data_IF_594873114338
#
_entry.id   IF_594873114338
#
_cell.length_a   1.000
_cell.length_b   1.000
_cell.length_c   1.000
_cell.angle_alpha   90.00
_cell.angle_beta   90.00
_cell.angle_gamma   90.00
#
_symmetry.space_group_name_H-M   'P 1'
#
loop_
_entity.id
_entity.type
_entity.pdbx_description
1 polymer ?
#
# COMPACT_ATOMS: atom_id res chain seq x y z
N UNK A 1 -37.02 19.00 8.00
CA UNK A 1 -36.05 17.69 8.76
C UNK A 1 -34.70 17.17 8.14
N UNK A 2 -33.44 17.68 8.28
CA UNK A 2 -32.56 17.62 7.47
C UNK A 2 -30.77 17.72 8.07
N UNK A 3 -31.62 17.08 9.44
CA UNK A 3 -29.91 17.05 10.20
C UNK A 3 -29.86 15.80 10.65
N UNK A 4 -30.01 14.53 9.36
CA UNK A 4 -29.48 12.84 10.03
C UNK A 4 -28.93 12.54 8.54
N UNK A 5 -28.44 13.41 7.58
CA UNK A 5 -27.62 13.32 7.03
C UNK A 5 -25.93 14.20 6.86
N UNK A 6 -25.73 14.25 8.30
CA UNK A 6 -24.26 14.21 8.78
C UNK A 6 -23.61 12.90 7.86
N UNK A 7 -23.31 13.10 6.96
CA UNK A 7 -22.89 11.75 6.10
C UNK A 7 -22.14 10.92 6.52
N UNK A 8 -21.83 9.45 6.65
CA UNK A 8 -21.47 8.77 6.74
C UNK A 8 -19.37 9.11 6.47
N UNK A 9 -19.62 9.91 5.22
CA UNK A 9 -18.49 10.33 5.08
C UNK A 9 -17.65 11.07 5.98
N UNK A 10 -18.23 11.91 7.13
CA UNK A 10 -17.92 12.76 7.92
C UNK A 10 -17.29 11.59 9.19
N UNK A 11 -17.55 10.97 9.45
CA UNK A 11 -17.73 9.70 10.28
C UNK A 11 -16.45 8.69 10.06
N UNK A 12 -15.80 8.52 8.84
CA UNK A 12 -15.05 8.01 8.30
C UNK A 12 -13.78 8.86 8.25
N UNK A 13 -13.66 10.14 8.91
CA UNK A 13 -12.55 10.71 8.70
C UNK A 13 -11.74 9.79 10.18
N UNK A 14 -11.12 8.61 9.76
CA UNK A 14 -10.29 8.12 10.38
C UNK A 14 -9.00 9.16 10.77
N UNK A 15 -9.48 10.26 11.65
CA UNK A 15 -8.15 11.05 12.45
C UNK A 15 -6.52 10.64 12.03
N UNK A 16 -6.08 11.00 10.63
CA UNK A 16 -4.69 10.43 10.00
C UNK A 16 -4.39 9.72 8.44
N UNK A 17 -5.74 9.27 7.82
CA UNK A 17 -5.56 8.81 7.04
C UNK A 17 -5.50 9.83 5.86
N UNK A 18 -4.24 10.51 5.33
CA UNK A 18 -4.10 10.98 4.05
C UNK A 18 -5.05 10.97 2.95
N UNK A 19 -6.39 12.10 2.29
CA UNK A 19 -7.10 12.10 1.07
C UNK A 19 -6.30 10.92 0.07
N UNK A 20 -5.44 11.20 -0.78
CA UNK A 20 -4.78 9.94 -1.26
C UNK A 20 -5.26 8.62 -0.95
N UNK A 21 -5.56 8.37 0.11
CA UNK A 21 -5.54 7.15 1.24
C UNK A 21 -7.53 7.05 1.19
N UNK A 22 -7.73 7.54 0.83
CA UNK A 22 -9.53 7.85 1.03
C UNK A 22 -10.23 7.17 0.30
N UNK A 23 -10.75 6.14 0.49
CA UNK A 23 -11.17 4.90 -0.54
C UNK A 23 -12.40 4.73 0.73
N UNK A 24 -13.79 4.46 -0.51
CA UNK A 24 -15.23 3.86 0.21
C UNK A 24 -14.65 2.88 1.17
N UNK A 25 -14.33 2.42 2.39
CA UNK A 25 -14.12 1.39 2.61
C UNK A 25 -15.27 0.03 2.39
N UNK A 26 -15.09 -0.86 1.81
CA UNK A 26 -16.01 -1.06 0.64
C UNK A 26 -15.80 -3.01 1.86
N UNK A 27 -16.79 -2.93 2.49
CA UNK A 27 -16.64 -4.38 3.23
C UNK A 27 -17.20 -5.24 2.79
N UNK A 28 -16.46 -5.62 1.62
CA UNK A 28 -15.84 -7.16 1.31
C UNK A 28 -16.02 -8.19 1.92
N UNK A 29 -16.80 -9.41 1.99
CA UNK A 29 -16.97 -11.06 2.39
C UNK A 29 -16.18 -11.67 1.45
N UNK A 30 -15.14 -12.09 2.71
CA UNK A 30 -14.35 -12.94 1.49
C UNK A 30 -15.18 -14.36 1.27
N UNK A 31 -15.27 -14.89 0.28
CA UNK A 31 -15.92 -15.74 0.00
C UNK A 31 -15.37 -17.22 0.65
N UNK A 32 -15.68 -18.15 0.53
CA UNK A 32 -15.39 -19.66 0.46
C UNK A 32 -14.51 -20.06 -0.88
N UNK A 33 -13.18 -20.49 -0.86
CA UNK A 33 -12.29 -20.67 -1.67
C UNK A 33 -11.52 -19.57 -2.33
N UNK A 34 -11.44 -18.37 -1.50
CA UNK A 34 -11.09 -17.03 -1.90
C UNK A 34 -9.33 -16.99 -2.25
N UNK A 35 -8.73 -18.22 -1.10
CA UNK A 35 -7.40 -18.56 -0.90
C UNK A 35 -6.96 -18.91 -2.31
N UNK A 36 -7.84 -19.37 -3.23
CA UNK A 36 -7.39 -19.61 -4.97
C UNK A 36 -6.99 -18.52 -5.73
N UNK A 37 -7.52 -17.51 -5.05
CA UNK A 37 -7.73 -16.24 -6.17
C UNK A 37 -6.57 -15.54 -5.84
N UNK A 38 -5.95 -14.51 -7.50
CA UNK A 38 -5.30 -12.99 -7.19
C UNK A 38 -5.90 -12.23 -6.76
N UNK A 39 -5.27 -11.18 -6.55
CA UNK A 39 -5.32 -9.56 -6.58
C UNK A 39 -5.27 -8.47 -7.31
N UNK A 40 -6.10 -8.12 -8.14
CA UNK A 40 -6.41 -6.87 -8.66
C UNK A 40 -6.24 -5.85 -8.65
N UNK A 41 -5.52 -4.66 -8.89
CA UNK A 41 -5.19 -3.58 -7.87
C UNK A 41 -5.41 -2.69 -9.00
N UNK A 42 -6.53 -1.43 -8.36
CA UNK A 42 -7.14 -0.45 -9.10
C UNK A 42 -5.29 1.00 -9.26
N UNK A 43 -4.59 0.73 -8.20
CA UNK A 43 -3.63 1.63 -8.60
C UNK A 43 -2.53 0.83 -7.62
N UNK A 44 -1.88 0.48 -8.20
CA UNK A 44 -0.70 -0.31 -7.16
C UNK A 44 0.44 0.25 -6.72
N UNK A 45 0.56 1.52 -7.12
CA UNK A 45 1.79 2.42 -6.65
C UNK A 45 1.10 3.25 -5.33
N UNK A 46 -0.03 3.65 -5.23
CA UNK A 46 -0.78 4.03 -4.42
C UNK A 46 -0.96 2.80 -3.65
N UNK A 47 -0.99 1.81 -3.60
CA UNK A 47 -0.81 0.39 -3.09
C UNK A 47 0.37 0.33 -1.88
N UNK A 48 1.62 0.55 -2.45
CA UNK A 48 3.08 0.37 -2.01
C UNK A 48 3.05 1.40 -1.24
N UNK A 49 2.52 2.93 -1.85
CA UNK A 49 2.45 4.30 -0.68
C UNK A 49 2.00 4.09 0.83
N UNK A 50 0.94 3.20 0.30
CA UNK A 50 -0.09 2.44 1.29
C UNK A 50 0.58 1.49 2.81
N UNK A 51 1.45 0.19 2.10
CA UNK A 51 1.87 -0.21 2.77
C UNK A 51 3.20 0.69 3.42
N UNK A 52 3.70 1.52 2.68
CA UNK A 52 5.08 2.04 3.34
C UNK A 52 4.17 3.03 4.58
N UNK A 53 3.24 3.76 4.46
CA UNK A 53 2.80 4.47 4.86
C UNK A 53 2.18 4.12 6.29
N UNK A 54 1.38 2.78 6.02
CA UNK A 54 1.30 2.18 7.11
C UNK A 54 2.30 1.21 8.36
N UNK A 55 3.45 1.17 7.61
CA UNK A 55 4.64 0.43 8.06
C UNK A 55 4.42 -1.37 7.70
N UNK A 56 3.57 -1.37 7.08
CA UNK A 56 3.55 -3.05 6.45
C UNK A 56 4.33 -3.45 5.93
N UNK A 57 4.62 -4.70 6.39
CA UNK A 57 5.69 -5.01 5.52
C UNK A 57 7.02 -4.94 5.75
N UNK A 58 7.37 -4.68 7.07
CA UNK A 58 8.44 -4.29 7.56
C UNK A 58 9.81 -4.52 7.30
N UNK A 59 10.44 -3.87 6.18
CA UNK A 59 12.00 -4.65 6.47
C UNK A 59 12.81 -3.59 6.28
N UNK A 60 14.45 -3.82 6.69
CA UNK A 60 15.34 -2.57 7.49
C UNK A 60 15.87 -2.59 5.77
N UNK A 61 16.02 -1.46 4.85
CA UNK A 61 16.77 -1.24 3.64
C UNK A 61 18.54 -1.50 4.10
N UNK A 62 18.98 -2.23 2.77
CA UNK A 62 20.60 -2.52 3.35
C UNK A 62 21.50 -0.96 3.18
N UNK A 63 21.82 -0.35 3.44
CA UNK A 63 22.31 0.75 3.69
C UNK A 63 23.17 0.89 2.09
N UNK A 64 23.65 0.16 1.17
CA UNK A 64 23.99 0.47 -0.11
C UNK A 64 22.85 0.89 -1.02
N UNK A 65 21.78 0.41 -0.63
CA UNK A 65 20.47 0.69 -1.83
C UNK A 65 20.38 2.24 -1.87
N UNK A 66 19.95 2.85 -0.40
CA UNK A 66 20.03 4.25 -0.37
C UNK A 66 21.07 5.20 -1.25
N UNK A 67 22.37 4.54 -1.73
CA UNK A 67 23.61 5.24 -2.12
C UNK A 67 22.84 5.25 -3.69
N UNK A 68 22.52 4.23 -4.18
CA UNK A 68 22.04 3.98 -5.58
C UNK A 68 21.13 4.84 -5.97
N UNK A 69 19.63 5.25 -5.02
CA UNK A 69 19.54 6.00 -5.01
C UNK A 69 19.47 7.33 -4.91
N UNK A 70 19.99 7.91 -4.12
CA UNK A 70 21.54 9.43 -3.38
C UNK A 70 21.74 9.95 -5.24
N UNK A 71 22.30 8.62 -5.97
CA UNK A 71 22.67 8.97 -7.20
C UNK A 71 21.88 9.62 -8.28
N UNK A 72 20.47 8.47 -8.22
CA UNK A 72 19.12 8.81 -9.30
C UNK A 72 18.59 9.81 -8.80
N UNK A 73 18.43 10.24 -7.35
CA UNK A 73 17.70 11.35 -7.40
C UNK A 73 18.52 13.07 -7.48
N UNK A 74 20.15 12.56 -7.62
CA UNK A 74 21.03 13.68 -7.94
C UNK A 74 20.37 14.92 -9.24
N UNK A 75 19.90 14.07 -9.92
CA UNK A 75 19.80 14.88 -11.44
C UNK A 75 17.94 15.46 -11.01
N UNK A 76 17.58 15.22 -10.40
CA UNK A 76 15.75 15.46 -9.99
C UNK A 76 15.82 17.13 -9.38
N UNK A 77 15.50 18.15 -9.35
CA UNK A 77 14.81 19.56 -8.63
C UNK A 77 13.89 18.73 -7.32
N UNK A 78 14.56 19.09 -6.03
CA UNK A 78 13.74 19.13 -4.96
C UNK A 78 13.70 20.23 -4.65
N UNK A 79 12.19 21.02 -3.87
CA UNK A 79 12.57 22.05 -3.12
C UNK A 79 13.21 22.45 -2.10
N UNK A 80 13.63 21.13 -1.18
CA UNK A 80 14.77 20.91 -0.22
C UNK A 80 15.67 19.70 -0.04
N UNK A 81 16.43 19.91 0.68
CA UNK A 81 17.38 18.55 1.08
C UNK A 81 16.81 17.66 1.76
N UNK A 82 15.71 17.83 2.82
CA UNK A 82 14.88 17.01 3.30
C UNK A 82 14.11 16.28 2.75
N UNK A 83 13.56 17.03 2.12
CA UNK A 83 12.54 15.95 0.80
C UNK A 83 13.07 15.04 -0.10
N UNK A 84 14.26 15.60 -0.43
CA UNK A 84 14.85 14.61 -1.49
C UNK A 84 15.45 13.07 -0.85
N UNK A 85 16.10 13.43 0.75
CA UNK A 85 16.47 12.40 1.77
C UNK A 85 15.33 11.50 1.69
N UNK A 86 13.98 11.88 2.03
CA UNK A 86 12.76 11.49 2.28
C UNK A 86 12.11 10.91 1.34
N UNK A 87 12.40 10.99 0.26
CA UNK A 87 12.46 10.16 -1.19
C UNK A 87 13.28 9.40 -1.12
N UNK A 88 14.31 9.25 -1.36
CA UNK A 88 15.42 8.38 -1.43
C UNK A 88 15.26 7.32 -0.63
N UNK A 89 14.96 7.67 1.61
CA UNK A 89 14.74 6.99 2.07
C UNK A 89 13.53 5.48 1.34
N UNK A 90 12.22 6.56 0.84
CA UNK A 90 11.05 5.60 0.50
C UNK A 90 11.58 4.64 -0.17
N UNK A 91 12.53 5.22 -1.46
CA UNK A 91 12.74 4.63 -2.63
C UNK A 91 13.54 3.46 -2.11
N UNK A 92 14.57 3.41 -1.46
CA UNK A 92 15.09 2.05 -0.67
C UNK A 92 14.41 1.01 0.48
N UNK A 93 13.33 1.78 0.94
CA UNK A 93 12.26 1.24 1.48
C UNK A 93 11.34 0.33 0.45
N UNK A 94 10.57 0.88 0.04
CA UNK A 94 10.34 0.27 -1.32
C UNK A 94 10.64 -1.15 -1.97
N UNK A 95 12.07 -0.57 -2.48
CA UNK A 95 12.66 -1.95 -3.20
C UNK A 95 13.41 -3.01 -2.27
N UNK A 96 13.39 -2.68 -0.98
CA UNK A 96 13.76 -3.77 0.17
C UNK A 96 12.46 -4.51 0.23
N UNK A 97 10.58 -3.82 -0.42
CA UNK A 97 9.81 -4.96 -0.10
C UNK A 97 9.67 -5.42 -1.45
N UNK A 98 10.43 -5.50 -2.43
CA UNK A 98 10.07 -6.22 -3.56
C UNK A 98 9.83 -7.69 -3.84
N UNK A 99 9.85 -8.41 -3.35
CA UNK A 99 9.93 -9.57 -2.99
C UNK A 99 8.03 -9.72 -2.96
N UNK A 100 7.63 -8.82 -2.07
CA UNK A 100 6.20 -9.24 -1.33
C UNK A 100 5.30 -8.70 -2.18
N UNK A 101 5.73 -7.26 -3.00
CA UNK A 101 5.15 -6.76 -4.14
C UNK A 101 4.89 -7.79 -5.39
N UNK A 102 6.15 -8.63 -5.31
CA UNK A 102 5.80 -9.77 -6.43
C UNK A 102 4.99 -10.71 -6.02
N UNK A 103 5.07 -11.15 -4.72
CA UNK A 103 4.00 -12.14 -4.04
C UNK A 103 2.23 -11.50 -4.44
N UNK A 104 2.39 -9.97 -3.79
CA UNK A 104 0.90 -9.54 -3.81
C UNK A 104 0.27 -9.70 -5.61
N UNK A 105 1.34 -10.03 -6.66
CA UNK A 105 1.07 -9.57 -7.90
C UNK A 105 0.87 -10.63 -8.61
N UNK A 106 1.65 -11.95 -8.57
CA UNK A 106 2.00 -12.92 -9.65
C UNK A 106 1.02 -14.09 -8.51
N UNK A 107 1.09 -14.36 -7.89
CA UNK A 107 0.64 -15.26 -6.46
C UNK A 107 -0.97 -15.55 -6.51
N UNK A 108 -1.25 -16.25 -5.95
CA UNK A 108 -2.54 -16.52 -5.19
C UNK A 108 -2.76 -16.25 -3.99
N UNK A 109 -3.29 -15.87 -2.88
CA UNK A 109 -3.69 -15.89 -1.90
C UNK A 109 -3.34 -17.08 -1.10
N UNK A 110 -3.23 -18.34 -1.24
CA UNK A 110 -2.67 -19.33 -0.73
C UNK A 110 -1.17 -19.88 -0.63
N UNK A 111 -0.40 -19.26 -2.08
CA UNK A 111 0.85 -19.30 -1.94
C UNK A 111 1.95 -18.22 -1.45
N UNK A 112 1.26 -17.18 -0.99
CA UNK A 112 1.64 -16.37 -0.16
C UNK A 112 1.69 -16.44 1.09
N UNK A 113 2.86 -15.97 1.57
CA UNK A 113 3.42 -16.11 3.21
C UNK A 113 2.96 -15.17 3.95
N UNK A 114 2.42 -15.86 5.38
CA UNK A 114 1.68 -15.55 5.94
C UNK A 114 1.10 -14.14 5.89
N UNK A 115 2.50 -13.29 6.24
CA UNK A 115 2.23 -11.60 6.48
C UNK A 115 1.70 -10.74 5.32
N UNK A 116 1.98 -11.42 3.94
CA UNK A 116 1.81 -11.11 2.85
C UNK A 116 0.28 -11.16 2.53
N UNK A 117 -0.39 -12.48 2.72
CA UNK A 117 -1.78 -13.07 2.79
C UNK A 117 -2.30 -11.91 3.61
N UNK A 118 -2.28 -11.80 4.61
CA UNK A 118 -2.62 -10.93 5.50
C UNK A 118 -2.91 -9.82 5.27
N UNK A 119 -1.80 -9.08 4.71
CA UNK A 119 -1.99 -7.42 3.66
C UNK A 119 -2.69 -7.56 2.59
N UNK A 120 -2.52 -8.47 1.92
CA UNK A 120 -3.54 -9.17 0.47
C UNK A 120 -5.23 -8.36 1.14
N UNK A 121 -5.47 -9.84 2.11
CA UNK A 121 -7.10 -9.34 2.96
C UNK A 121 -7.59 -8.33 3.07
N UNK A 122 -6.33 -7.21 4.16
CA UNK A 122 -6.49 -6.33 4.40
C UNK A 122 -7.01 -5.05 2.96
N UNK A 123 -5.94 -5.35 1.82
CA UNK A 123 -6.53 -4.77 0.75
C UNK A 123 -7.84 -4.93 -0.20
N UNK A 124 -8.09 -5.77 0.37
CA UNK A 124 -9.24 -6.29 -0.54
C UNK A 124 -10.49 -5.92 0.45
N UNK A 125 -10.84 -5.93 2.04
CA UNK A 125 -11.50 -5.26 2.99
C UNK A 125 -11.36 -3.88 2.80
N UNK A 126 -10.71 -3.18 2.51
CA UNK A 126 -10.14 -1.84 2.86
C UNK A 126 -10.23 -0.80 0.67
N UNK A 127 -10.57 -2.14 0.12
CA UNK A 127 -11.47 -1.27 -1.64
C UNK A 127 -10.05 -0.99 -2.40
N UNK A 128 -9.18 -1.32 -1.87
CA UNK A 128 -7.93 -1.13 -3.15
C UNK A 128 -6.89 -2.14 -3.71
N UNK A 129 -7.98 -3.37 -3.48
CA UNK A 129 -7.63 -4.23 -4.43
C UNK A 129 -9.05 -5.42 -4.62
N UNK A 130 -9.54 -5.75 -5.49
CA UNK A 130 -10.01 -7.27 -5.80
C UNK A 130 -9.93 -8.38 -6.12
N UNK A 131 -10.76 -9.71 -5.83
CA UNK A 131 -10.04 -10.79 -5.96
C UNK A 131 -10.85 -11.84 -7.47
N UNK A 132 -9.83 -11.79 -7.81
CA UNK A 132 -9.92 -12.61 -9.55
C UNK A 132 -9.20 -13.68 -9.42
N UNK A 133 -10.02 -14.32 -10.29
CA UNK A 133 -9.49 -15.69 -11.41
C UNK A 133 -8.40 -15.81 -11.87
#
# INVERSE_FOLDING_TARGET
MELILMSLSVRYNFINVPEKFNRPIQRQVLRSGYEELYLLFYDFELVKDLIDYWGLLYIQPKKDLELKYVEQFSMVSFNDGEHRQNAVKKAARQEARQRFYDELTVKPLKLMSVNVRWVAELLVKTGYAELVL
#
